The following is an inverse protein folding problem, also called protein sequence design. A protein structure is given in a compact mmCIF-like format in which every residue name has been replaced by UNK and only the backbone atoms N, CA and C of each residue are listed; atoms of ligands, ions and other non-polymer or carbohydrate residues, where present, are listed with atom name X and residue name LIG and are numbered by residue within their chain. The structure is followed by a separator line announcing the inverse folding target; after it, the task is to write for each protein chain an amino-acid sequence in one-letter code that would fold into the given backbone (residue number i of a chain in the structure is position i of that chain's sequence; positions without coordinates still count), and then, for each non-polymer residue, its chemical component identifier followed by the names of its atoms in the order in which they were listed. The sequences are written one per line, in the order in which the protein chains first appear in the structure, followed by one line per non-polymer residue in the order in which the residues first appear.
data_IF_563390044275
#
_entry.id   IF_563390044275
#
_cell.length_a   1.000
_cell.length_b   1.000
_cell.length_c   1.000
_cell.angle_alpha   90.00
_cell.angle_beta   90.00
_cell.angle_gamma   90.00
#
_symmetry.space_group_name_H-M   'P 1'
#
loop_
_entity.id
_entity.type
_entity.pdbx_description
1 polymer ?
#
# COMPACT_ATOMS: atom_id res chain seq x y z
N UNK A 1 0.09 -11.90 -13.42
CA UNK A 1 -0.72 -11.98 -12.11
C UNK A 1 -0.88 -10.89 -11.39
N UNK A 2 -1.56 -10.08 -11.82
CA UNK A 2 -1.73 -8.68 -11.13
C UNK A 2 -2.12 -8.89 -9.81
N UNK A 3 -1.67 -8.10 -8.77
CA UNK A 3 -2.40 -8.43 -7.76
C UNK A 3 -3.43 -7.31 -7.38
N UNK A 4 -4.00 -7.94 -6.39
CA UNK A 4 -5.00 -6.46 -5.70
C UNK A 4 -4.39 -5.60 -4.77
N UNK A 5 -5.59 -4.30 -4.90
CA UNK A 5 -5.03 -3.44 -3.73
C UNK A 5 -5.72 -4.42 -2.52
N UNK A 6 -4.59 -4.06 -1.37
CA UNK A 6 -4.80 -4.26 -0.18
C UNK A 6 -5.44 -3.89 0.59
N UNK A 7 -6.08 -2.64 0.35
CA UNK A 7 -6.91 -1.40 0.70
C UNK A 7 -8.06 -1.59 0.36
N UNK A 8 -8.96 -1.96 -1.20
CA UNK A 8 -9.87 -2.33 -1.56
C UNK A 8 -9.96 -3.40 -2.32
N UNK A 9 -9.79 -4.17 -2.56
CA UNK A 9 -10.26 -5.38 -3.35
C UNK A 9 -9.79 -5.30 -4.99
N UNK A 10 -9.20 -3.79 -5.11
CA UNK A 10 -9.38 -3.36 -6.69
C UNK A 10 -7.81 -3.91 -7.58
N UNK A 11 -7.46 -3.72 -8.91
CA UNK A 11 -6.70 -3.89 -9.60
C UNK A 11 -5.38 -3.29 -8.87
N UNK A 12 -4.34 -3.68 -8.12
CA UNK A 12 -3.17 -2.85 -7.66
C UNK A 12 -2.01 -2.13 -8.74
N UNK A 13 -1.93 -1.41 -9.48
CA UNK A 13 -1.29 -0.86 -10.04
C UNK A 13 0.50 -0.68 -9.62
N UNK A 14 0.79 -0.60 -8.29
CA UNK A 14 1.85 -0.79 -7.83
C UNK A 14 2.02 -1.41 -6.14
N UNK A 15 2.96 -0.47 -5.69
CA UNK A 15 3.56 -1.27 -4.49
C UNK A 15 3.79 0.07 -3.40
N UNK A 16 3.52 0.29 -2.59
CA UNK A 16 4.42 1.35 -1.42
C UNK A 16 5.24 1.22 -1.44
N UNK A 17 6.45 1.62 -0.95
CA UNK A 17 8.14 1.85 -1.46
C UNK A 17 8.29 1.76 0.24
N UNK A 18 7.33 2.35 1.27
CA UNK A 18 7.50 2.75 3.15
C UNK A 18 7.49 1.02 3.55
N UNK A 19 5.83 0.80 2.53
CA UNK A 19 4.75 -0.52 3.32
C UNK A 19 5.04 -1.48 3.06
N UNK A 20 5.38 -1.72 1.46
CA UNK A 20 5.03 -2.58 0.95
C UNK A 20 4.16 -3.50 0.50
N UNK A 21 3.03 -2.73 1.07
CA UNK A 21 1.44 -3.01 0.57
C UNK A 21 1.17 -2.55 -1.36
N UNK A 22 0.71 -3.74 -2.26
CA UNK A 22 0.26 -3.51 -3.54
C UNK A 22 -0.98 -2.83 -3.12
N UNK A 23 -1.48 -1.59 -4.09
CA UNK A 23 -2.16 -0.73 -4.28
C UNK A 23 -2.84 -0.25 -5.36
N UNK A 24 -4.02 0.34 -5.70
CA UNK A 24 -4.57 1.26 -6.41
C UNK A 24 -4.48 2.19 -6.48
N UNK A 25 -4.40 3.03 -7.85
CA UNK A 25 -3.74 4.52 -8.20
C UNK A 25 -4.99 5.61 -7.00
N UNK A 26 -5.66 5.12 -6.74
CA UNK A 26 -6.65 5.43 -5.52
C UNK A 26 -5.91 5.83 -4.06
N UNK A 27 -5.25 4.83 -3.61
CA UNK A 27 -4.31 4.42 -2.59
C UNK A 27 -3.17 4.52 -2.51
N UNK A 28 -2.54 4.33 -3.82
CA UNK A 28 -1.18 4.62 -3.90
C UNK A 28 -0.69 6.07 -4.28
N UNK A 29 -0.04 7.03 -3.79
CA UNK A 29 0.11 8.60 -4.46
C UNK A 29 1.17 8.06 -5.26
N UNK A 30 1.41 9.16 -6.00
CA UNK A 30 2.31 9.19 -7.50
C UNK A 30 3.36 9.18 -6.80
N UNK A 31 4.25 9.69 -5.88
CA UNK A 31 5.53 9.47 -5.02
C UNK A 31 5.71 7.62 -4.84
N UNK A 32 4.99 6.70 -5.26
CA UNK A 32 5.05 5.60 -4.44
C UNK A 32 4.64 5.31 -3.64
N UNK A 33 4.33 6.26 -2.52
CA UNK A 33 3.94 5.73 -0.98
C UNK A 33 2.17 6.12 -1.10
N UNK A 34 1.73 5.10 -0.46
CA UNK A 34 0.16 4.52 -0.09
C UNK A 34 0.13 6.08 1.31
N UNK A 35 -1.17 6.43 0.95
CA UNK A 35 -1.79 7.64 1.67
C UNK A 35 -2.08 7.00 3.36
N UNK A 36 -2.27 6.24 3.79
CA UNK A 36 -1.77 6.18 5.05
C UNK A 36 -0.42 6.43 5.76
N UNK A 37 0.84 6.13 4.77
CA UNK A 37 2.30 6.34 5.50
C UNK A 37 2.01 7.87 5.22
N UNK A 38 1.96 8.64 4.29
CA UNK A 38 1.94 9.70 3.62
C UNK A 38 1.03 10.54 4.94
N UNK A 39 0.17 9.96 5.46
CA UNK A 39 -0.68 10.80 6.59
C UNK A 39 -0.31 10.93 8.07
N UNK A 40 1.08 9.74 8.37
CA UNK A 40 1.59 9.56 9.39
C UNK A 40 1.19 9.05 10.03
N UNK A 41 -0.29 8.40 9.95
CA UNK A 41 -0.66 7.09 10.94
C UNK A 41 0.75 6.39 11.08
N UNK A 42 0.78 5.81 12.53
CA UNK A 42 2.12 4.78 12.46
C UNK A 42 1.62 3.72 11.36
N UNK A 43 2.02 3.47 10.21
CA UNK A 43 1.72 2.34 9.70
C UNK A 43 2.55 1.05 10.52
N UNK A 44 2.07 0.41 11.39
CA UNK A 44 2.85 -0.88 11.82
C UNK A 44 2.42 -1.47 10.87
N UNK A 45 3.21 -2.19 9.68
CA UNK A 45 3.67 -3.14 8.67
C UNK A 45 3.31 -4.43 9.89
N UNK A 46 1.55 -5.64 8.91
CA UNK A 46 2.15 -6.47 9.65
C UNK A 46 3.42 -6.72 9.59
N UNK A 47 3.94 -7.10 11.17
CA UNK A 47 5.05 -7.61 11.22
C UNK A 47 5.02 -9.00 11.43
N UNK A 48 5.78 -9.59 10.39
CA UNK A 48 5.56 -11.03 10.68
C UNK A 48 6.12 -11.68 11.10
N UNK A 49 5.13 -11.72 12.35
CA UNK A 49 5.70 -12.38 13.26
C UNK A 49 5.15 -14.30 13.05
N UNK A 50 5.56 -15.05 13.17
CA UNK A 50 6.68 -15.54 12.60
C UNK A 50 6.81 -16.34 11.27
#
# INVERSE_FOLDING_TARGET
MDGLCDACGQQAIGSCKLCGRRLCGTHLSISGVCLDCIGGRRFNPPQKQP
#
